data_IF_625045654691
#
_entry.id   IF_625045654691
#
_cell.length_a   1.000
_cell.length_b   1.000
_cell.length_c   1.000
_cell.angle_alpha   90.00
_cell.angle_beta   90.00
_cell.angle_gamma   90.00
#
_symmetry.space_group_name_H-M   'P 1'
#
loop_
_entity.id
_entity.type
_entity.pdbx_description
1 polymer ?
#
# COMPACT_ATOMS: atom_id res chain seq x y z
N UNK A 1 63.02 -27.45 28.15
CA UNK A 1 61.92 -27.00 29.41
C UNK A 1 61.70 -25.81 29.40
N UNK A 2 60.36 -25.33 28.85
CA UNK A 2 59.84 -24.06 28.79
C UNK A 2 58.87 -23.92 28.92
N UNK A 3 57.82 -23.55 29.72
CA UNK A 3 56.13 -23.80 29.16
C UNK A 3 55.45 -22.51 28.34
N UNK A 4 54.53 -23.38 28.06
CA UNK A 4 54.24 -22.23 26.88
C UNK A 4 52.25 -22.50 27.41
N UNK A 5 51.63 -21.49 28.07
CA UNK A 5 50.58 -21.59 28.38
C UNK A 5 49.90 -21.04 26.98
N UNK A 6 48.60 -21.60 26.44
CA UNK A 6 47.50 -21.35 25.73
C UNK A 6 46.54 -20.12 26.14
N UNK A 7 45.89 -19.10 25.68
CA UNK A 7 45.42 -17.84 26.30
C UNK A 7 43.67 -18.23 26.12
N UNK A 8 42.90 -17.30 27.37
CA UNK A 8 42.00 -16.63 27.56
C UNK A 8 41.10 -17.03 26.94
N UNK A 9 39.87 -18.20 26.99
CA UNK A 9 38.50 -18.40 26.96
C UNK A 9 37.76 -16.65 26.19
N UNK A 10 37.62 -16.96 24.88
CA UNK A 10 36.95 -15.91 24.29
C UNK A 10 35.24 -15.98 24.96
N UNK A 11 34.83 -15.19 25.67
CA UNK A 11 33.07 -15.25 25.94
C UNK A 11 32.02 -15.35 24.23
N UNK A 12 31.74 -16.65 24.53
CA UNK A 12 30.80 -17.00 23.58
C UNK A 12 29.47 -16.02 23.95
N UNK A 13 28.92 -15.06 22.85
CA UNK A 13 28.02 -14.87 23.08
C UNK A 13 26.56 -15.38 23.21
N UNK A 14 25.80 -14.97 24.15
CA UNK A 14 24.83 -16.33 24.79
C UNK A 14 23.72 -16.31 23.86
N UNK A 15 23.41 -17.44 23.18
CA UNK A 15 22.74 -17.80 22.18
C UNK A 15 21.49 -16.87 22.57
N UNK A 16 20.82 -16.66 21.03
CA UNK A 16 19.64 -15.58 21.09
C UNK A 16 18.69 -16.97 21.00
N UNK A 17 18.43 -16.87 22.41
CA UNK A 17 16.66 -17.49 22.62
C UNK A 17 16.02 -17.11 21.61
N UNK A 18 15.43 -17.90 20.52
CA UNK A 18 13.91 -17.89 19.63
C UNK A 18 13.80 -19.10 18.88
N UNK A 19 14.38 -19.75 19.24
CA UNK A 19 13.97 -21.03 17.77
C UNK A 19 13.17 -21.58 18.11
N UNK A 20 11.89 -21.34 17.72
CA UNK A 20 10.45 -21.52 17.52
C UNK A 20 10.73 -22.68 16.53
N UNK A 21 10.27 -23.66 15.91
CA UNK A 21 10.72 -24.36 14.57
C UNK A 21 10.78 -24.09 13.38
N UNK A 22 11.61 -24.05 12.45
CA UNK A 22 11.27 -23.34 11.34
C UNK A 22 10.10 -23.30 10.42
N UNK A 23 9.33 -24.70 10.67
CA UNK A 23 7.83 -25.17 10.08
C UNK A 23 6.66 -24.04 10.85
N UNK A 24 7.02 -24.07 12.36
CA UNK A 24 5.93 -22.90 12.82
C UNK A 24 6.29 -21.17 12.09
N UNK A 25 7.09 -20.55 12.34
CA UNK A 25 7.78 -19.71 11.58
C UNK A 25 6.90 -19.54 10.29
N UNK A 26 7.22 -20.34 9.50
CA UNK A 26 6.20 -20.76 8.52
C UNK A 26 5.53 -20.11 8.10
N UNK A 27 4.78 -20.45 9.43
CA UNK A 27 3.17 -20.45 9.08
C UNK A 27 2.94 -18.77 9.92
N UNK A 28 3.12 -18.84 11.00
CA UNK A 28 2.65 -17.46 11.63
C UNK A 28 3.28 -16.48 11.05
N UNK A 29 4.29 -16.42 10.26
CA UNK A 29 4.80 -15.23 9.57
C UNK A 29 3.94 -14.58 8.84
N UNK A 30 3.37 -15.47 7.59
CA UNK A 30 2.82 -15.04 6.46
C UNK A 30 1.33 -14.68 7.29
N UNK A 31 1.02 -15.30 8.73
CA UNK A 31 -0.66 -15.24 9.46
C UNK A 31 -0.20 -13.80 9.91
N UNK A 32 0.74 -13.50 10.67
CA UNK A 32 0.73 -12.04 11.03
C UNK A 32 0.76 -10.57 10.09
N UNK A 33 1.59 -11.48 8.66
CA UNK A 33 1.96 -10.27 7.98
C UNK A 33 0.67 -10.00 7.43
N UNK A 34 -0.76 -10.70 7.53
CA UNK A 34 -1.72 -10.85 6.80
C UNK A 34 -3.02 -10.17 7.90
N UNK A 35 -2.72 -10.68 8.66
CA UNK A 35 -3.55 -9.92 9.85
C UNK A 35 -2.99 -8.58 10.20
N UNK A 36 -1.74 -8.26 9.84
CA UNK A 36 -1.65 -7.25 10.51
C UNK A 36 -1.85 -5.67 9.33
N UNK A 37 -1.93 -6.45 8.31
CA UNK A 37 -2.27 -5.63 6.68
C UNK A 37 -3.74 -5.69 6.62
N UNK A 38 -4.79 -6.66 7.73
CA UNK A 38 -5.77 -6.52 7.70
C UNK A 38 -6.75 -5.79 8.57
N UNK A 39 -5.66 -5.80 9.57
CA UNK A 39 -5.95 -4.88 10.73
C UNK A 39 -5.66 -3.27 10.29
N UNK A 40 -4.77 -2.57 9.45
CA UNK A 40 -4.52 -1.50 9.30
C UNK A 40 -5.70 -1.15 8.44
N UNK A 41 -6.36 -1.81 7.39
CA UNK A 41 -7.30 -1.57 6.57
C UNK A 41 -9.02 -1.75 7.23
N UNK A 42 -8.86 -2.54 8.50
CA UNK A 42 -9.97 -2.65 9.67
C UNK A 42 -9.82 -1.11 10.18
N UNK A 43 -8.82 -0.66 10.89
CA UNK A 43 -8.65 0.73 11.27
C UNK A 43 -9.00 2.01 10.59
N UNK A 44 -8.97 1.76 9.09
CA UNK A 44 -9.44 2.78 7.91
C UNK A 44 -10.95 3.02 8.01
N UNK A 45 -11.28 1.79 7.59
CA UNK A 45 -12.77 1.27 7.68
C UNK A 45 -13.65 1.61 9.00
N UNK A 46 -13.30 1.25 9.95
CA UNK A 46 -13.81 1.44 10.69
C UNK A 46 -13.68 3.14 11.37
N UNK A 47 -12.74 4.08 11.33
CA UNK A 47 -12.53 5.27 11.41
C UNK A 47 -13.46 6.22 10.72
N UNK A 48 -13.33 5.35 9.45
CA UNK A 48 -14.27 6.29 8.29
C UNK A 48 -16.07 6.13 8.83
N UNK A 49 -16.14 5.03 9.69
CA UNK A 49 -17.69 4.37 9.80
C UNK A 49 -18.14 5.52 11.10
N UNK A 50 -16.94 5.33 11.91
CA UNK A 50 -16.74 6.06 13.52
C UNK A 50 -17.22 7.33 12.89
N UNK A 51 -16.79 8.17 12.09
CA UNK A 51 -16.89 9.24 11.80
C UNK A 51 -18.81 9.95 11.34
N UNK A 52 -19.08 8.73 10.21
CA UNK A 52 -20.47 8.81 9.89
C UNK A 52 -21.57 8.49 10.88
N UNK A 53 -21.02 7.83 11.94
CA UNK A 53 -21.84 7.37 12.85
C UNK A 53 -21.50 8.45 13.94
N UNK A 54 -20.96 9.80 14.10
CA UNK A 54 -20.88 10.34 15.49
C UNK A 54 -20.62 9.83 16.57
N UNK A 55 -19.97 9.04 16.39
CA UNK A 55 -19.18 8.26 17.51
C UNK A 55 -17.41 8.71 17.72
N UNK A 56 -17.05 8.42 18.75
CA UNK A 56 -15.32 8.31 18.74
C UNK A 56 -14.66 7.92 17.79
N UNK A 57 -14.59 8.25 16.50
CA UNK A 57 -13.74 7.37 14.90
C UNK A 57 -12.71 6.71 15.96
N UNK A 58 -12.02 7.03 16.79
CA UNK A 58 -10.47 6.13 17.19
C UNK A 58 -11.43 4.64 17.79
N UNK A 59 -12.40 4.44 18.79
CA UNK A 59 -12.30 3.75 19.80
C UNK A 59 -13.34 2.73 18.27
N UNK A 60 -14.37 2.66 17.55
CA UNK A 60 -14.58 2.45 16.21
C UNK A 60 -13.42 1.76 15.31
N UNK A 61 -12.47 2.86 15.07
CA UNK A 61 -11.29 2.46 14.46
C UNK A 61 -10.61 1.30 14.93
N UNK A 62 -10.20 1.47 16.42
CA UNK A 62 -9.52 0.23 17.00
C UNK A 62 -10.09 -1.17 17.36
N UNK A 63 -11.33 -1.02 17.36
CA UNK A 63 -12.47 -2.12 17.52
C UNK A 63 -12.44 -2.63 16.01
N UNK A 64 -12.43 -1.94 15.23
CA UNK A 64 -12.27 -2.94 13.71
C UNK A 64 -11.62 -3.59 13.70
N UNK A 65 -10.03 -2.42 13.76
CA UNK A 65 -8.59 -2.70 13.29
C UNK A 65 -8.35 -4.69 14.55
N UNK A 66 -8.69 -4.29 15.69
CA UNK A 66 -8.76 -5.68 16.41
C UNK A 66 -9.38 -6.99 15.91
N UNK A 67 -11.01 -6.54 15.28
CA UNK A 67 -11.63 -7.50 15.01
C UNK A 67 -11.11 -8.11 13.45
N UNK A 68 -10.64 -7.75 13.07
CA UNK A 68 -10.19 -7.95 11.14
C UNK A 68 -8.47 -8.23 11.45
N UNK A 69 -7.85 -7.92 12.14
CA UNK A 69 -6.71 -8.76 12.85
C UNK A 69 -7.01 -10.25 13.24
N UNK A 70 -7.23 -10.27 14.09
CA UNK A 70 -7.91 -11.57 14.50
C UNK A 70 -8.73 -12.42 13.53
N UNK A 71 -9.21 -11.47 13.08
CA UNK A 71 -9.75 -12.60 11.68
C UNK A 71 -9.04 -13.03 10.85
N UNK A 72 -8.06 -11.97 10.20
CA UNK A 72 -7.26 -12.50 9.44
C UNK A 72 -6.12 -13.43 9.97
N UNK A 73 -5.29 -12.95 11.18
CA UNK A 73 -4.27 -14.29 12.06
C UNK A 73 -4.74 -15.66 12.09
N UNK A 74 -5.95 -15.48 12.73
CA UNK A 74 -6.74 -17.18 12.61
C UNK A 74 -7.08 -17.90 11.23
N UNK A 75 -7.35 -17.04 10.48
CA UNK A 75 -8.00 -17.83 9.51
C UNK A 75 -6.55 -18.12 8.15
N UNK A 76 -4.90 -17.33 8.57
CA UNK A 76 -3.84 -17.71 7.71
C UNK A 76 -3.62 -18.62 8.83
N UNK A 77 -3.46 -18.73 9.92
CA UNK A 77 -2.72 -19.39 10.76
C UNK A 77 -3.51 -20.65 10.95
N UNK A 78 -4.81 -21.00 11.09
CA UNK A 78 -5.48 -22.11 11.15
C UNK A 78 -5.36 -23.35 9.42
N UNK A 79 -5.30 -22.48 8.39
CA UNK A 79 -5.55 -22.90 6.78
C UNK A 79 -3.58 -23.34 7.05
N UNK A 80 -2.78 -22.57 7.36
CA UNK A 80 -1.47 -23.36 7.50
C UNK A 80 -1.42 -24.31 7.66
N UNK A 81 -1.98 -24.57 9.43
CA UNK A 81 -2.02 -25.34 9.66
C UNK A 81 -2.42 -27.15 9.21
N UNK A 82 -3.81 -27.10 8.86
CA UNK A 82 -4.42 -27.81 8.35
C UNK A 82 -3.67 -28.15 6.63
N UNK A 83 -2.73 -27.35 5.96
CA UNK A 83 -2.37 -27.69 4.70
C UNK A 83 -0.75 -28.48 5.49
N UNK A 84 -0.49 -28.24 6.57
CA UNK A 84 0.79 -28.82 7.34
C UNK A 84 0.37 -30.38 7.36
N UNK A 85 -0.18 -30.36 7.94
CA UNK A 85 -1.23 -31.43 8.63
C UNK A 85 -1.13 -32.79 7.70
N UNK A 86 -1.57 -32.02 6.61
CA UNK A 86 -2.42 -32.65 5.14
C UNK A 86 -0.75 -33.25 4.38
N UNK A 87 0.11 -32.85 4.54
CA UNK A 87 1.53 -32.85 3.88
C UNK A 87 1.47 -31.59 2.54
N UNK A 88 2.47 -30.61 2.25
CA UNK A 88 2.06 -29.48 2.12
C UNK A 88 1.88 -29.87 0.13
N UNK A 89 3.31 -31.36 0.08
CA UNK A 89 3.17 -31.77 -1.48
C UNK A 89 1.80 -32.50 -2.04
N UNK A 90 0.99 -32.98 -1.13
CA UNK A 90 -0.09 -33.97 -1.45
C UNK A 90 -1.70 -33.28 -1.47
N UNK A 91 -1.33 -31.69 -1.36
CA UNK A 91 -2.43 -31.16 -1.06
C UNK A 91 -3.13 -30.50 -2.71
N UNK A 92 -4.02 -31.32 -3.14
CA UNK A 92 -4.76 -31.19 -4.13
C UNK A 92 -5.68 -29.45 -4.49
N UNK A 93 -6.36 -29.24 -5.17
CA UNK A 93 -7.22 -27.92 -5.75
C UNK A 93 -8.28 -28.49 -4.54
N UNK A 94 -9.14 -29.39 -4.74
CA UNK A 94 -10.43 -29.32 -3.93
C UNK A 94 -9.83 -29.78 -1.97
N UNK A 95 -8.68 -30.22 -1.92
CA UNK A 95 -8.08 -30.43 -0.33
C UNK A 95 -7.94 -28.77 0.14
N UNK A 96 -7.34 -28.02 -0.98
CA UNK A 96 -7.12 -26.57 -0.37
C UNK A 96 -8.23 -26.15 -0.37
N UNK A 97 -9.88 -26.38 -0.96
CA UNK A 97 -10.86 -26.09 -0.55
C UNK A 97 -11.79 -26.22 0.94
N UNK A 98 -11.48 -27.38 1.11
CA UNK A 98 -11.55 -27.81 2.46
C UNK A 98 -10.92 -26.96 3.28
N UNK A 99 -9.50 -26.89 3.26
CA UNK A 99 -8.63 -26.24 4.16
C UNK A 99 -8.95 -25.11 4.61
N UNK A 100 -9.66 -23.90 3.34
CA UNK A 100 -10.18 -22.88 3.08
C UNK A 100 -11.75 -23.23 4.02
N UNK A 101 -12.10 -23.57 4.07
CA UNK A 101 -13.61 -24.12 4.62
C UNK A 101 -13.03 -24.27 6.15
N UNK A 102 -12.34 -24.81 6.53
CA UNK A 102 -12.11 -25.54 8.23
C UNK A 102 -11.07 -23.82 8.77
N UNK A 103 -10.93 -23.35 7.86
CA UNK A 103 -9.77 -22.13 8.68
C UNK A 103 -10.94 -20.96 8.32
N UNK A 104 -12.02 -21.23 7.64
CA UNK A 104 -12.75 -20.12 7.61
C UNK A 104 -13.88 -20.25 8.70
N UNK A 105 -14.30 -21.87 8.86
CA UNK A 105 -14.88 -22.22 10.03
C UNK A 105 -14.16 -21.13 11.38
N UNK A 106 -12.68 -22.00 11.48
CA UNK A 106 -12.12 -21.38 12.75
C UNK A 106 -11.68 -19.96 13.11
N UNK A 107 -11.63 -19.16 11.79
CA UNK A 107 -12.28 -17.37 11.80
C UNK A 107 -13.16 -16.93 12.42
N UNK A 108 -14.24 -17.83 11.62
CA UNK A 108 -15.64 -17.41 11.74
C UNK A 108 -15.38 -17.65 13.24
N UNK A 109 -15.80 -18.53 14.02
CA UNK A 109 -15.98 -18.70 15.43
C UNK A 109 -15.19 -17.99 16.42
N UNK A 110 -13.97 -17.30 15.88
CA UNK A 110 -13.06 -16.29 16.41
C UNK A 110 -13.44 -14.87 16.52
N UNK A 111 -14.01 -14.81 15.48
CA UNK A 111 -14.26 -13.45 15.12
C UNK A 111 -15.55 -12.95 15.48
N UNK A 112 -16.49 -14.47 15.78
CA UNK A 112 -17.85 -14.27 15.82
C UNK A 112 -18.05 -14.11 17.59
N UNK A 113 -16.87 -15.12 18.23
CA UNK A 113 -16.49 -14.80 19.51
C UNK A 113 -16.39 -12.87 20.17
N UNK A 114 -15.92 -12.17 19.44
CA UNK A 114 -15.19 -11.17 19.19
C UNK A 114 -16.57 -9.89 19.53
N UNK A 115 -17.61 -10.44 18.66
CA UNK A 115 -18.90 -10.10 18.32
C UNK A 115 -20.28 -10.69 19.59
N UNK A 116 -20.05 -11.51 20.49
CA UNK A 116 -20.32 -12.05 21.45
C UNK A 116 -21.00 -13.46 20.62
N UNK A 117 -21.38 -14.09 21.70
CA UNK A 117 -21.67 -15.83 22.05
C UNK A 117 -22.79 -16.38 20.60
N UNK A 118 -23.84 -15.19 20.72
CA UNK A 118 -24.92 -15.63 19.34
C UNK A 118 -24.02 -15.68 17.86
N UNK A 119 -22.97 -15.14 17.86
CA UNK A 119 -22.30 -14.62 16.46
C UNK A 119 -21.42 -15.91 16.37
N UNK A 120 -21.32 -16.99 16.94
CA UNK A 120 -20.14 -17.96 17.27
C UNK A 120 -20.82 -18.70 16.04
N UNK A 121 -21.62 -19.57 15.99
CA UNK A 121 -22.15 -20.25 14.47
C UNK A 121 -22.45 -19.80 13.60
N UNK A 122 -23.40 -18.92 13.93
CA UNK A 122 -23.73 -18.18 12.09
C UNK A 122 -22.24 -17.40 11.29
N UNK A 123 -21.46 -17.17 12.34
CA UNK A 123 -19.38 -16.58 11.73
C UNK A 123 -19.16 -17.59 11.36
N UNK A 124 -19.15 -19.15 11.56
CA UNK A 124 -18.44 -19.89 11.45
C UNK A 124 -19.02 -20.22 10.19
N UNK A 125 -20.23 -20.72 10.13
CA UNK A 125 -20.80 -21.10 8.47
C UNK A 125 -20.54 -19.93 7.12
N UNK A 126 -20.83 -18.58 8.03
CA UNK A 126 -20.55 -17.72 6.49
C UNK A 126 -19.38 -17.77 6.30
N UNK A 127 -18.39 -18.10 7.76
CA UNK A 127 -16.62 -17.58 7.22
C UNK A 127 -15.86 -18.92 6.68
N UNK A 128 -17.02 -20.53 6.47
CA UNK A 128 -16.98 -21.20 5.77
C UNK A 128 -17.05 -21.49 4.28
N UNK A 129 -17.77 -21.12 4.14
CA UNK A 129 -18.79 -20.47 2.81
C UNK A 129 -17.58 -20.03 2.43
N UNK A 130 -17.64 -18.50 3.00
CA UNK A 130 -16.27 -17.65 1.77
C UNK A 130 -15.18 -18.09 1.67
N UNK A 131 -14.60 -18.87 2.73
CA UNK A 131 -13.59 -19.82 2.69
C UNK A 131 -13.58 -20.61 1.48
N UNK A 132 -14.61 -21.65 1.20
CA UNK A 132 -14.39 -22.36 0.28
C UNK A 132 -14.96 -21.72 -1.22
N UNK A 133 -16.01 -21.17 -1.37
CA UNK A 133 -16.46 -20.29 -2.31
C UNK A 133 -14.53 -19.72 -2.89
N UNK A 134 -13.88 -18.21 -1.99
CA UNK A 134 -12.88 -17.92 -2.48
C UNK A 134 -11.78 -18.60 -2.76
N UNK A 135 -11.19 -19.92 -2.39
CA UNK A 135 -10.91 -20.99 -2.65
C UNK A 135 -11.17 -21.16 -3.80
N UNK A 136 -12.52 -21.40 -4.08
CA UNK A 136 -12.84 -22.46 -5.48
C UNK A 136 -12.38 -21.47 -6.47
N UNK A 137 -12.70 -20.11 -6.63
CA UNK A 137 -12.89 -18.92 -7.60
C UNK A 137 -10.92 -18.68 -8.12
N UNK A 138 -10.48 -19.13 -7.05
CA UNK A 138 -8.73 -19.04 -7.10
C UNK A 138 -8.20 -19.76 -7.57
N UNK A 139 -8.77 -21.28 -7.31
CA UNK A 139 -8.04 -22.45 -8.14
C UNK A 139 -8.75 -22.67 -9.65
N UNK A 140 -9.88 -22.06 -9.82
CA UNK A 140 -10.03 -21.53 -10.93
C UNK A 140 -9.67 -20.66 -11.93
N UNK A 141 -9.32 -19.31 -11.40
CA UNK A 141 -8.55 -18.30 -11.91
C UNK A 141 -7.40 -18.58 -12.70
N UNK A 142 -6.54 -19.37 -11.29
CA UNK A 142 -5.33 -20.41 -11.53
C UNK A 142 -5.52 -20.78 -12.61
N UNK A 143 -6.21 -21.77 -12.63
CA UNK A 143 -6.01 -23.33 -13.75
C UNK A 143 -6.59 -22.09 -15.11
N UNK A 144 -7.25 -21.00 -15.25
CA UNK A 144 -7.25 -19.90 -16.42
C UNK A 144 -5.78 -19.44 -16.84
N UNK A 145 -5.18 -19.17 -15.86
CA UNK A 145 -3.60 -18.28 -15.67
C UNK A 145 -2.91 -19.20 -16.01
N UNK A 146 -2.91 -20.71 -15.58
CA UNK A 146 -1.47 -21.33 -16.33
C UNK A 146 -2.02 -21.69 -17.30
N UNK A 147 -3.08 -22.07 -18.23
CA UNK A 147 -3.40 -22.30 -19.58
C UNK A 147 -3.14 -21.22 -20.38
N UNK A 148 -3.42 -19.89 -20.22
CA UNK A 148 -3.26 -18.88 -20.66
C UNK A 148 -1.50 -18.63 -21.00
N UNK A 149 -1.23 -19.00 -19.85
CA UNK A 149 0.48 -18.70 -19.78
C UNK A 149 1.29 -19.80 -20.76
N UNK A 150 0.73 -21.62 -20.71
CA UNK A 150 0.78 -22.16 -21.79
C UNK A 150 0.79 -22.10 -23.21
N UNK A 151 -0.11 -21.13 -23.17
CA UNK A 151 -0.63 -20.09 -24.95
C UNK A 151 0.05 -19.20 -24.93
N UNK A 152 0.73 -18.57 -24.25
CA UNK A 152 1.80 -17.27 -24.78
C UNK A 152 0.73 -16.01 -24.97
N UNK A 153 -0.30 -16.18 -24.09
CA UNK A 153 -1.91 -14.90 -23.99
C UNK A 153 -0.91 -13.75 -23.01
N UNK A 154 -1.17 -12.86 -23.21
CA UNK A 154 -1.13 -11.78 -21.78
C UNK A 154 -1.39 -12.10 -20.71
N UNK A 155 -0.88 -11.80 -19.81
CA UNK A 155 -1.18 -11.96 -18.65
C UNK A 155 -2.87 -11.13 -18.39
N UNK A 156 -3.58 -12.04 -17.73
CA UNK A 156 -4.95 -11.24 -17.12
C UNK A 156 -4.58 -10.23 -16.50
N UNK A 157 -3.23 -10.07 -15.26
CA UNK A 157 -2.69 -9.13 -14.32
C UNK A 157 -2.60 -7.59 -14.85
N UNK A 158 -2.89 -7.75 -16.58
CA UNK A 158 -2.77 -6.12 -17.05
C UNK A 158 -4.05 -5.95 -17.68
N UNK A 159 -4.97 -7.01 -17.72
CA UNK A 159 -6.36 -7.10 -17.98
C UNK A 159 -6.99 -5.94 -17.03
N UNK A 160 -6.52 -6.73 -15.89
CA UNK A 160 -7.24 -6.41 -14.44
C UNK A 160 -6.67 -4.83 -14.40
N UNK A 161 -5.78 -4.69 -14.84
CA UNK A 161 -4.46 -3.11 -13.97
C UNK A 161 -4.99 -1.97 -15.53
N UNK A 162 -5.67 -2.37 -16.21
CA UNK A 162 -6.13 -1.74 -17.56
C UNK A 162 -7.97 -1.61 -17.52
N UNK A 163 -8.64 -2.30 -16.27
CA UNK A 163 -9.70 -1.95 -16.02
C UNK A 163 -10.15 -0.66 -15.83
N UNK A 164 -11.57 0.02 -16.31
CA UNK A 164 -11.96 1.57 -15.79
C UNK A 164 -12.40 1.61 -14.65
N UNK A 165 -11.72 0.62 -13.38
CA UNK A 165 -11.92 0.65 -11.94
C UNK A 165 -10.61 0.36 -11.51
N UNK A 166 -9.74 0.06 -12.51
CA UNK A 166 -8.21 0.49 -11.65
C UNK A 166 -7.46 1.79 -11.55
N UNK A 167 -7.19 2.03 -10.76
CA UNK A 167 -6.18 3.61 -10.52
C UNK A 167 -4.92 3.46 -10.90
N UNK A 168 -4.30 2.32 -11.33
CA UNK A 168 -3.42 2.11 -11.98
C UNK A 168 -3.11 1.46 -13.23
N UNK A 169 -2.71 2.48 -14.14
CA UNK A 169 -2.71 1.96 -15.64
C UNK A 169 -1.44 1.09 -16.34
N UNK A 170 -1.66 0.04 -16.40
CA UNK A 170 0.11 -0.65 -17.37
C UNK A 170 -0.21 0.08 -18.57
N UNK A 171 1.30 0.87 -18.87
CA UNK A 171 1.68 1.26 -20.26
C UNK A 171 2.53 0.75 -21.11
N UNK A 172 2.65 0.59 -22.15
CA UNK A 172 3.55 -0.14 -23.23
C UNK A 172 4.65 0.94 -23.48
N UNK A 173 5.86 0.43 -23.60
CA UNK A 173 6.90 1.56 -23.69
C UNK A 173 7.04 2.41 -24.80
N UNK A 174 6.06 2.28 -26.25
CA UNK A 174 5.29 3.13 -26.86
C UNK A 174 4.12 4.31 -26.62
N UNK A 175 3.43 4.32 -25.27
CA UNK A 175 2.77 4.59 -24.97
C UNK A 175 3.11 5.46 -23.48
N UNK A 176 4.67 5.12 -23.42
CA UNK A 176 4.96 6.06 -22.12
C UNK A 176 5.31 6.40 -22.55
N UNK A 177 6.24 6.19 -23.99
CA UNK A 177 7.56 7.40 -24.97
C UNK A 177 6.40 8.54 -25.14
N UNK A 178 5.41 8.62 -25.62
CA UNK A 178 4.01 9.57 -26.23
C UNK A 178 3.67 10.50 -24.92
N UNK A 179 3.55 9.83 -23.52
CA UNK A 179 3.32 10.61 -22.58
C UNK A 179 4.36 11.15 -22.05
N UNK A 180 5.57 10.53 -22.07
CA UNK A 180 7.20 11.61 -21.73
C UNK A 180 6.86 12.79 -22.63
N UNK A 181 6.83 12.26 -24.36
CA UNK A 181 6.71 13.75 -25.19
C UNK A 181 5.81 14.92 -24.79
N UNK A 182 4.49 14.18 -24.52
CA UNK A 182 3.40 15.52 -24.20
C UNK A 182 3.79 15.89 -23.25
N UNK A 183 4.15 15.50 -22.37
CA UNK A 183 4.49 16.21 -20.75
C UNK A 183 5.64 17.35 -20.97
N UNK A 184 6.34 16.82 -21.48
CA UNK A 184 8.08 17.46 -21.79
C UNK A 184 7.53 18.87 -22.79
N UNK A 185 6.46 18.43 -24.32
CA UNK A 185 5.66 19.63 -24.79
C UNK A 185 5.25 20.74 -23.99
N UNK A 186 4.28 19.72 -22.59
CA UNK A 186 3.17 20.53 -21.99
C UNK A 186 4.48 21.82 -20.89
N UNK A 187 5.89 21.13 -20.62
CA UNK A 187 6.77 21.67 -20.01
C UNK A 187 7.59 23.29 -21.19
N UNK A 188 7.91 22.49 -21.93
CA UNK A 188 8.10 23.86 -22.41
C UNK A 188 7.46 24.87 -22.81
N UNK A 189 6.11 24.78 -22.98
CA UNK A 189 4.72 25.70 -23.43
C UNK A 189 4.91 26.63 -22.17
N UNK A 190 4.98 26.10 -21.30
CA UNK A 190 4.93 26.45 -19.63
C UNK A 190 6.26 27.79 -19.72
N UNK A 191 7.53 27.08 -20.09
CA UNK A 191 8.33 27.51 -19.68
C UNK A 191 8.85 29.21 -20.42
N UNK A 192 8.30 29.35 -21.98
CA UNK A 192 7.76 29.88 -22.97
C UNK A 192 6.74 31.00 -22.49
N UNK A 193 5.68 30.69 -21.86
CA UNK A 193 5.01 31.41 -20.54
C UNK A 193 5.64 32.01 -19.81
N UNK A 194 6.05 31.16 -18.96
CA UNK A 194 7.07 32.18 -17.90
C UNK A 194 8.02 33.09 -18.45
N UNK A 195 9.13 33.01 -19.78
CA UNK A 195 9.96 34.13 -20.07
C UNK A 195 9.24 34.88 -20.25
N UNK A 196 8.20 34.69 -21.36
CA UNK A 196 7.47 35.98 -21.58
C UNK A 196 6.65 37.06 -20.57
N UNK A 197 6.60 36.27 -19.54
CA UNK A 197 6.06 36.69 -18.12
C UNK A 197 7.28 37.85 -17.92
N UNK A 198 8.62 37.03 -17.46
CA UNK A 198 9.95 37.77 -17.12
C UNK A 198 10.25 38.51 -17.71
N UNK A 199 10.30 38.78 -19.19
CA UNK A 199 10.20 39.53 -19.83
C UNK A 199 9.26 41.05 -19.92
N UNK A 200 7.91 40.72 -19.76
CA UNK A 200 7.08 41.90 -19.42
C UNK A 200 7.34 42.44 -17.99
N UNK A 201 7.35 41.70 -17.19
CA UNK A 201 8.17 42.30 -15.89
C UNK A 201 9.33 43.04 -15.88
N UNK A 202 10.35 42.64 -16.60
CA UNK A 202 11.62 43.84 -16.89
C UNK A 202 11.23 44.73 -18.11
N UNK A 203 10.45 44.84 -18.70
CA UNK A 203 10.04 45.70 -19.27
C UNK A 203 9.03 47.04 -18.75
N UNK A 204 8.32 46.39 -17.62
CA UNK A 204 7.36 47.05 -16.67
C UNK A 204 8.69 48.10 -15.84
N UNK A 205 9.56 47.19 -15.26
CA UNK A 205 10.62 47.77 -14.60
C UNK A 205 10.98 49.27 -15.18
N UNK A 206 12.05 48.76 -16.55
CA UNK A 206 12.30 49.50 -17.11
C UNK A 206 11.91 50.98 -17.48
N UNK A 207 10.48 50.71 -17.59
CA UNK A 207 10.05 51.83 -18.19
C UNK A 207 9.31 52.24 -16.49
N UNK A 208 9.26 52.10 -15.52
CA UNK A 208 9.36 52.53 -14.22
C UNK A 208 10.79 53.49 -13.35
N UNK A 209 11.59 52.96 -14.17
CA UNK A 209 13.05 53.26 -13.90
C UNK A 209 12.82 54.94 -14.57
N UNK A 210 12.60 54.80 -15.83
CA UNK A 210 12.62 55.23 -17.05
C UNK A 210 11.56 57.00 -16.38
N UNK A 211 11.21 56.57 -16.02
CA UNK A 211 9.58 57.82 -15.46
C UNK A 211 9.96 58.51 -14.42
N UNK A 212 10.66 57.86 -13.72
CA UNK A 212 11.49 58.29 -12.06
C UNK A 212 12.51 59.03 -12.85
N UNK A 213 13.72 58.56 -13.38
CA UNK A 213 14.73 59.49 -14.18
C UNK A 213 13.80 60.96 -14.78
N UNK A 214 12.70 60.83 -15.31
CA UNK A 214 12.35 62.42 -15.82
C UNK A 214 11.86 62.43 -14.93
N UNK A 215 10.98 62.70 -14.38
CA UNK A 215 10.63 63.36 -12.70
C UNK A 215 11.66 64.11 -12.18
N UNK A 216 12.67 63.21 -11.77
CA UNK A 216 14.12 64.02 -11.22
C UNK A 216 14.51 64.92 -12.00
N UNK A 217 14.40 64.67 -13.47
CA UNK A 217 15.12 65.84 -14.11
C UNK A 217 13.81 67.19 -14.24
N UNK A 218 12.85 67.07 -14.28
CA UNK A 218 11.74 68.04 -14.01
C UNK A 218 12.01 68.96 -12.94
N UNK A 219 12.25 67.94 -11.66
CA UNK A 219 12.37 69.00 -10.30
C UNK A 219 13.56 69.57 -10.23
N UNK A 220 14.81 69.31 -10.96
CA UNK A 220 15.75 69.76 -10.94
C UNK A 220 15.96 70.88 -11.86
N UNK A 221 15.33 71.18 -12.75
CA UNK A 221 14.97 72.13 -13.85
C UNK A 221 13.93 73.66 -13.59
N UNK A 222 13.35 72.84 -12.53
CA UNK A 222 12.27 74.10 -12.01
C UNK A 222 12.81 74.66 -10.95
N UNK A 223 13.88 73.92 -9.71
CA UNK A 223 14.56 74.49 -9.18
C UNK A 223 15.81 75.56 -9.45
N UNK A 224 16.31 75.21 -10.45
CA UNK A 224 17.25 76.41 -11.25
C UNK A 224 16.69 77.60 -11.81
N UNK A 225 15.40 77.68 -12.04
CA UNK A 225 14.91 78.89 -13.13
C UNK A 225 14.22 79.77 -11.76
N UNK A 226 14.12 79.49 -10.52
CA UNK A 226 13.69 79.94 -9.33
C UNK A 226 14.48 80.86 -8.29
N UNK A 227 15.70 80.74 -8.93
CA UNK A 227 16.81 80.96 -8.35
C UNK A 227 17.28 82.39 -9.06
N UNK A 228 17.06 83.37 -9.83
CA UNK A 228 16.83 84.31 -10.90
C UNK A 228 16.21 85.50 -10.45
N UNK A 229 15.01 85.47 -9.80
CA UNK A 229 14.18 86.55 -9.23
C UNK A 229 14.53 86.61 -7.83
#
# INVERSE_FOLDING_TARGET
>A
MAQSQPPKTGAEPPPRRNDLPPEILEIIWPALQVGGLSGMSGMLIGGFSGVIRSTTPTLFALASGIQWFTLGTTFWASRGFVIHAWGKHKVGPREKVSASAIAGGIGGTAGGLLRGRGNVIPGAIMFALFGATGQMIYNRADARNSALVERGEPDKKNSILNSKWSPMKVLSDSEYEIMLREKLLRVNAQIALVDENIEALRAQERQLAADKRLNDRQDTSSSQDNKHV
#
